data_IF_393986670184
#
_entry.id   IF_393986670184
#
_cell.length_a   1.000
_cell.length_b   1.000
_cell.length_c   1.000
_cell.angle_alpha   90.00
_cell.angle_beta   90.00
_cell.angle_gamma   90.00
#
_symmetry.space_group_name_H-M   'P 1'
#
loop_
_entity.id
_entity.type
_entity.pdbx_description
1 polymer ?
#
# COMPACT_ATOMS: atom_id res chain seq x y z
N UNK A 1 -3.40 10.56 -2.21
CA UNK A 1 -4.72 11.40 -1.62
C UNK A 1 -4.46 11.91 -1.12
N UNK A 2 -5.38 12.79 -0.63
CA UNK A 2 -5.67 14.66 -0.16
C UNK A 2 -4.26 14.61 1.25
N UNK A 3 -4.24 15.77 1.55
CA UNK A 3 -3.21 16.09 2.55
C UNK A 3 -4.40 16.67 3.43
N UNK A 4 -5.68 16.66 3.46
CA UNK A 4 -6.50 16.83 4.52
C UNK A 4 -6.77 15.55 5.16
N UNK A 5 -6.86 16.09 6.64
CA UNK A 5 -6.82 15.13 7.63
C UNK A 5 -8.39 14.76 7.49
N UNK A 6 -9.26 15.47 7.34
CA UNK A 6 -10.48 15.35 7.26
C UNK A 6 -11.06 14.00 6.50
N UNK A 7 -10.16 13.70 5.19
CA UNK A 7 -9.97 12.71 4.53
C UNK A 7 -9.34 11.55 5.03
N UNK A 8 -8.75 11.83 5.54
CA UNK A 8 -7.96 10.23 6.03
C UNK A 8 -8.67 9.40 7.21
N UNK A 9 -9.69 10.15 7.97
CA UNK A 9 -10.18 9.52 8.81
C UNK A 9 -11.76 10.16 8.84
N UNK A 10 -12.69 8.88 9.18
CA UNK A 10 -14.21 9.61 10.07
C UNK A 10 -14.20 10.06 11.37
N UNK A 11 -13.42 9.24 11.88
CA UNK A 11 -13.26 9.48 13.63
C UNK A 11 -12.81 10.77 13.95
N UNK A 12 -13.51 11.45 14.75
CA UNK A 12 -13.07 12.71 15.44
C UNK A 12 -11.75 12.88 16.13
N UNK A 13 -11.74 12.21 16.95
CA UNK A 13 -10.40 11.58 17.84
C UNK A 13 -9.26 11.35 16.74
N UNK A 14 -9.29 10.40 15.94
CA UNK A 14 -8.11 10.30 14.80
C UNK A 14 -7.91 11.37 13.95
N UNK A 15 -8.87 12.58 13.92
CA UNK A 15 -8.65 13.80 12.87
C UNK A 15 -7.83 14.47 13.34
N UNK A 16 -8.68 15.25 15.27
CA UNK A 16 -7.38 15.52 16.18
C UNK A 16 -5.97 15.11 16.05
N UNK A 17 -5.64 13.55 16.44
CA UNK A 17 -4.64 13.47 16.41
C UNK A 17 -3.40 13.26 15.58
N UNK A 18 -4.38 13.40 14.35
CA UNK A 18 -3.63 13.17 12.88
C UNK A 18 -2.83 14.92 12.24
N UNK A 19 -3.23 16.01 12.91
CA UNK A 19 -3.63 17.24 12.37
C UNK A 19 -2.52 17.44 13.51
N UNK A 20 -2.46 16.90 14.72
CA UNK A 20 -0.89 17.03 15.92
C UNK A 20 -0.07 16.58 15.13
N UNK A 21 0.09 15.02 15.01
CA UNK A 21 1.10 14.75 14.28
C UNK A 21 1.93 15.27 13.18
N UNK A 22 0.92 15.49 12.14
CA UNK A 22 1.13 16.65 10.81
C UNK A 22 1.89 18.05 11.62
N UNK A 23 1.76 18.59 12.64
CA UNK A 23 2.34 20.14 13.15
C UNK A 23 3.60 19.15 13.97
N UNK A 24 3.69 18.63 14.38
CA UNK A 24 4.80 18.13 15.01
C UNK A 24 5.62 17.02 14.12
N UNK A 25 5.16 16.65 12.76
CA UNK A 25 6.19 16.52 11.66
C UNK A 25 6.55 14.95 12.00
N UNK A 26 5.40 14.20 12.50
CA UNK A 26 5.33 12.97 12.83
C UNK A 26 4.84 12.16 11.45
N UNK A 27 5.78 11.40 11.55
CA UNK A 27 5.07 10.53 10.33
C UNK A 27 3.82 9.26 10.81
N UNK A 28 2.99 9.16 10.13
CA UNK A 28 1.79 8.10 10.53
C UNK A 28 1.32 6.69 9.43
N UNK A 29 0.26 6.10 9.46
CA UNK A 29 0.07 5.42 8.17
C UNK A 29 -0.30 5.63 7.47
N UNK A 30 -1.26 7.10 7.16
CA UNK A 30 -1.43 7.69 5.82
C UNK A 30 0.03 7.87 5.15
N UNK A 31 0.88 8.38 5.83
CA UNK A 31 2.13 8.81 5.11
C UNK A 31 2.58 7.95 4.46
N UNK A 32 2.74 6.63 5.19
CA UNK A 32 3.48 5.60 4.46
C UNK A 32 2.34 4.96 3.41
N UNK A 33 1.45 4.86 3.98
CA UNK A 33 0.47 4.42 2.26
C UNK A 33 0.66 4.95 1.44
N UNK A 34 1.06 6.32 1.30
CA UNK A 34 1.33 7.13 0.13
C UNK A 34 2.11 7.03 -0.75
N UNK A 35 3.41 6.90 0.26
CA UNK A 35 4.95 6.24 -0.10
C UNK A 35 4.94 4.96 -0.71
N UNK A 36 3.97 4.34 -0.42
CA UNK A 36 4.32 2.84 -0.99
C UNK A 36 3.45 2.80 -2.53
N UNK A 37 2.50 4.04 -2.93
CA UNK A 37 2.23 4.37 -4.28
C UNK A 37 2.78 4.26 -5.47
N UNK A 38 2.54 3.38 -6.29
CA UNK A 38 1.62 2.46 -6.53
C UNK A 38 2.19 1.04 -5.91
N UNK A 39 1.24 0.33 -5.50
CA UNK A 39 2.23 -0.85 -4.83
C UNK A 39 1.79 -2.07 -5.83
N UNK A 40 2.76 -3.17 -5.30
CA UNK A 40 3.10 -4.05 -6.85
C UNK A 40 2.03 -4.93 -7.36
N UNK A 41 1.41 -4.53 -8.13
CA UNK A 41 0.52 -5.15 -9.17
C UNK A 41 -0.01 -6.88 -8.52
N UNK A 42 1.37 -7.45 -9.44
CA UNK A 42 1.63 -8.87 -8.58
C UNK A 42 0.86 -9.55 -7.38
N UNK A 43 1.32 -8.17 -6.84
CA UNK A 43 0.99 -8.75 -5.02
C UNK A 43 -0.51 -8.37 -4.85
N UNK A 44 -1.06 -7.63 -5.14
CA UNK A 44 -2.66 -6.77 -5.16
C UNK A 44 -3.06 -8.29 -5.95
N UNK A 45 -2.68 -8.87 -6.96
CA UNK A 45 -3.51 -9.71 -7.80
C UNK A 45 -3.24 -10.76 -7.78
N UNK A 46 -2.46 -10.86 -6.25
CA UNK A 46 -2.33 -12.88 -5.98
C UNK A 46 -1.72 -13.32 -6.40
N UNK A 47 -0.55 -12.84 -8.02
CA UNK A 47 -0.24 -13.48 -8.73
C UNK A 47 1.43 -13.56 -8.18
N UNK A 48 2.05 -13.62 -7.25
CA UNK A 48 2.81 -13.69 -6.94
C UNK A 48 3.46 -14.88 -5.83
N UNK A 49 4.25 -15.77 -5.97
CA UNK A 49 4.16 -16.90 -5.33
C UNK A 49 5.35 -16.63 -4.47
N UNK A 50 5.44 -16.91 -3.30
CA UNK A 50 6.98 -17.21 -2.50
C UNK A 50 7.12 -17.87 -1.75
N UNK A 51 6.59 -19.80 -1.86
CA UNK A 51 5.95 -20.11 -0.82
C UNK A 51 7.23 -21.22 -0.43
N UNK A 52 8.25 -21.45 -1.55
CA UNK A 52 9.58 -21.73 -1.53
C UNK A 52 11.08 -21.44 -2.12
N UNK A 53 12.00 -21.88 -1.98
CA UNK A 53 12.92 -21.19 -2.52
C UNK A 53 13.78 -21.31 -3.70
N UNK A 54 12.43 -21.70 -4.97
CA UNK A 54 12.90 -21.68 -6.15
C UNK A 54 12.40 -20.51 -6.53
N UNK A 55 11.22 -19.66 -6.29
CA UNK A 55 10.57 -18.44 -6.18
C UNK A 55 11.40 -17.16 -6.16
N UNK A 56 11.36 -15.89 -6.14
CA UNK A 56 8.96 -15.57 -6.63
C UNK A 56 8.82 -15.74 -7.89
N UNK A 57 7.99 -16.81 -7.95
CA UNK A 57 7.30 -17.14 -9.00
C UNK A 57 6.14 -16.05 -9.31
N UNK A 58 5.99 -15.34 -10.60
CA UNK A 58 5.19 -14.78 -10.86
C UNK A 58 4.17 -14.76 -12.15
N UNK A 59 3.16 -14.93 -12.23
CA UNK A 59 2.28 -15.47 -13.78
C UNK A 59 1.52 -13.54 -14.28
N UNK A 60 2.09 -14.23 -15.36
CA UNK A 60 1.20 -12.91 -16.82
C UNK A 60 0.17 -12.20 -16.30
N UNK A 61 -0.25 -11.59 -15.88
CA UNK A 61 -1.85 -10.95 -16.01
C UNK A 61 -2.21 -10.96 -17.82
N UNK A 62 -1.53 -10.55 -18.39
CA UNK A 62 -2.03 -10.49 -19.69
C UNK A 62 -1.54 -11.03 -21.10
N UNK A 63 -1.10 -12.30 -20.24
CA UNK A 63 -0.73 -14.07 -21.34
C UNK A 63 0.23 -13.79 -22.22
N UNK A 64 1.04 -12.76 -22.59
CA UNK A 64 2.08 -12.60 -23.03
C UNK A 64 3.33 -13.40 -22.30
N UNK A 65 3.18 -13.67 -21.12
CA UNK A 65 4.49 -14.44 -20.54
C UNK A 65 4.19 -15.80 -19.79
N UNK A 66 4.89 -15.91 -18.31
CA UNK A 66 4.71 -17.06 -17.68
C UNK A 66 3.05 -17.34 -17.45
N UNK A 67 2.68 -18.72 -17.26
CA UNK A 67 1.18 -18.76 -17.14
C UNK A 67 1.26 -19.54 -15.85
N UNK A 68 2.35 -20.63 -15.38
CA UNK A 68 2.86 -20.81 -14.56
C UNK A 68 4.10 -20.87 -13.61
N UNK A 69 4.24 -21.14 -12.56
CA UNK A 69 5.28 -20.96 -11.35
C UNK A 69 6.08 -21.71 -11.87
#
# INVERSE_FOLDING_TARGET
>A
MSKDVRERSIDPASQEMLDICQRAGLETAWDRFEKQQPQCGFGELGLCCRNCNMGPCRIDPFGEGASKG
#
